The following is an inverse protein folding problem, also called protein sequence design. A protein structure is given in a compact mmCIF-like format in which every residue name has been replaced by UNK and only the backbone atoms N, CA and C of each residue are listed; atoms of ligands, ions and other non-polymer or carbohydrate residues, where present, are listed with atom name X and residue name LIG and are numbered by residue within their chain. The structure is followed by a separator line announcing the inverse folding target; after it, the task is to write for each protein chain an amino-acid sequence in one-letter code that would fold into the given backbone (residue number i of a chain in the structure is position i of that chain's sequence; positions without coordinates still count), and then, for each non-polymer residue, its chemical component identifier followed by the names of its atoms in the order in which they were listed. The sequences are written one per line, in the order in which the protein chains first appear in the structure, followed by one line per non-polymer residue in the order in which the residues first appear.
data_IF_402690101616
#
_entry.id   IF_402690101616
#
_cell.length_a   1.000
_cell.length_b   1.000
_cell.length_c   1.000
_cell.angle_alpha   90.00
_cell.angle_beta   90.00
_cell.angle_gamma   90.00
#
_symmetry.space_group_name_H-M   'P 1'
#
loop_
_entity.id
_entity.type
_entity.pdbx_description
1 polymer ?
#
# COMPACT_ATOMS: atom_id res chain seq x y z
N UNK A 1 -0.55 19.51 23.74
CA UNK A 1 -1.64 18.28 23.75
C UNK A 1 -2.45 19.15 22.15
N UNK A 2 -2.89 20.69 22.79
CA UNK A 2 -2.98 21.45 21.26
C UNK A 2 -2.24 21.40 20.60
N UNK A 3 -0.26 21.52 20.28
CA UNK A 3 0.07 21.16 19.09
C UNK A 3 0.11 19.62 18.19
N UNK A 4 -0.37 18.53 19.00
CA UNK A 4 -0.45 17.30 18.69
C UNK A 4 -1.66 17.07 17.58
N UNK A 5 -2.92 17.56 18.36
CA UNK A 5 -4.31 18.26 17.94
C UNK A 5 -3.95 18.26 16.43
N UNK A 6 -3.44 19.54 16.35
CA UNK A 6 -3.47 20.50 15.21
C UNK A 6 -2.75 19.20 14.05
N UNK A 7 -1.90 19.15 14.56
CA UNK A 7 -0.70 18.07 13.48
C UNK A 7 -1.69 17.14 12.75
N UNK A 8 -2.47 16.09 13.62
CA UNK A 8 -3.07 15.02 13.15
C UNK A 8 -4.41 15.41 12.14
N UNK A 9 -5.28 16.76 12.56
CA UNK A 9 -5.97 17.55 11.92
C UNK A 9 -6.03 17.66 10.59
N UNK A 10 -4.43 18.16 10.94
CA UNK A 10 -3.24 18.98 8.79
C UNK A 10 -2.72 17.45 8.53
N UNK A 11 -2.53 16.54 9.04
CA UNK A 11 -2.46 15.23 8.18
C UNK A 11 -3.37 14.81 7.72
N UNK A 12 -4.52 14.31 8.41
CA UNK A 12 -6.03 13.47 7.81
C UNK A 12 -6.47 14.71 6.67
N UNK A 13 -6.64 16.44 6.78
CA UNK A 13 -6.71 17.09 5.75
C UNK A 13 -6.22 16.48 4.75
N UNK A 14 -4.22 16.49 4.74
CA UNK A 14 -3.44 16.47 3.82
C UNK A 14 -3.33 14.84 3.06
N UNK A 15 -3.52 14.01 3.90
CA UNK A 15 -4.13 12.57 3.32
C UNK A 15 -5.28 12.64 2.51
N UNK A 16 -6.83 12.96 2.77
CA UNK A 16 -7.47 12.86 2.44
C UNK A 16 -7.64 13.82 1.14
N UNK A 17 -6.71 15.14 1.07
CA UNK A 17 -6.45 15.85 -0.20
C UNK A 17 -5.56 15.57 -1.01
N UNK A 18 -4.32 14.99 -0.67
CA UNK A 18 -3.12 15.22 -1.52
C UNK A 18 -3.21 13.57 -2.23
N UNK A 19 -4.22 12.64 -1.15
CA UNK A 19 -4.14 10.63 -2.20
C UNK A 19 -5.50 11.08 -3.03
N UNK A 20 -6.78 11.86 -2.77
CA UNK A 20 -7.70 12.32 -3.69
C UNK A 20 -7.47 12.96 -5.02
N UNK A 21 -6.39 14.16 -4.63
CA UNK A 21 -6.18 14.78 -5.87
C UNK A 21 -5.06 15.31 -6.43
N UNK A 22 -4.27 14.32 -6.00
CA UNK A 22 -2.41 14.66 -6.52
C UNK A 22 -1.89 15.81 -5.70
N UNK A 23 -0.69 15.35 -5.19
CA UNK A 23 0.16 16.39 -4.48
C UNK A 23 0.38 18.01 -5.00
N UNK A 24 0.92 17.81 -6.04
CA UNK A 24 1.29 19.47 -7.07
C UNK A 24 -0.56 20.10 -7.03
N UNK A 25 -1.43 19.52 -7.23
CA UNK A 25 -2.93 20.19 -7.29
C UNK A 25 -3.17 20.59 -6.45
N UNK A 26 -2.97 20.02 -5.28
CA UNK A 26 -3.30 20.95 -3.85
C UNK A 26 -2.53 21.60 -3.24
N UNK A 27 -2.85 23.01 -3.27
CA UNK A 27 -1.80 24.28 -2.13
C UNK A 27 -1.72 23.95 -0.86
N UNK A 28 -1.44 24.42 -0.08
CA UNK A 28 -1.14 24.88 1.34
C UNK A 28 -2.80 25.43 2.26
N UNK A 29 -2.86 26.53 1.39
CA UNK A 29 -4.44 27.11 1.59
C UNK A 29 -5.50 26.18 1.46
N UNK A 30 -5.35 24.68 0.71
CA UNK A 30 -6.81 24.38 0.84
C UNK A 30 -6.49 22.96 1.77
N UNK A 31 -5.60 22.98 2.35
CA UNK A 31 -5.05 21.77 3.43
C UNK A 31 -5.74 22.94 4.94
N UNK A 32 -5.37 23.72 4.90
CA UNK A 32 -5.61 24.81 5.89
C UNK A 32 -6.94 25.16 5.89
N UNK A 33 -7.73 25.26 4.91
CA UNK A 33 -9.15 25.45 5.08
C UNK A 33 -9.77 24.13 5.40
N UNK A 34 -9.41 23.09 4.78
CA UNK A 34 -9.88 21.67 5.45
C UNK A 34 -9.46 21.49 6.44
N UNK A 35 -8.52 21.11 7.26
CA UNK A 35 -8.48 21.36 8.95
C UNK A 35 -8.72 22.14 9.91
N UNK A 36 -8.98 23.21 9.35
CA UNK A 36 -9.40 24.39 10.14
C UNK A 36 -8.21 24.94 11.11
N UNK A 37 -7.29 24.38 10.99
CA UNK A 37 -5.81 24.87 11.64
C UNK A 37 -5.66 26.34 10.73
N UNK A 38 -5.20 27.38 11.59
CA UNK A 38 -4.79 28.59 11.58
C UNK A 38 -3.01 28.66 10.47
N UNK A 39 -3.53 29.68 9.13
CA UNK A 39 -2.07 29.40 8.57
C UNK A 39 -0.76 29.60 9.75
N UNK A 40 -0.73 30.40 10.56
CA UNK A 40 0.78 30.44 11.41
C UNK A 40 0.86 29.22 12.30
N UNK A 41 -0.16 28.56 12.67
CA UNK A 41 0.11 27.12 13.15
C UNK A 41 -0.01 26.27 12.42
N UNK A 42 -0.37 26.03 10.66
CA UNK A 42 0.55 25.37 9.48
C UNK A 42 1.30 25.59 9.56
N UNK A 43 2.31 26.51 9.45
CA UNK A 43 3.83 26.53 9.26
C UNK A 43 4.66 26.37 10.03
N UNK A 44 4.08 26.46 12.05
CA UNK A 44 4.93 26.23 12.95
C UNK A 44 4.63 23.98 12.81
N UNK A 45 3.54 23.66 12.53
CA UNK A 45 3.62 22.08 12.41
C UNK A 45 4.61 21.45 11.13
N UNK A 46 4.59 22.28 10.07
CA UNK A 46 5.35 21.77 8.86
C UNK A 46 5.55 23.00 8.27
N UNK A 47 6.89 23.36 8.34
CA UNK A 47 7.75 24.41 7.01
C UNK A 47 8.01 24.87 5.65
N UNK A 48 7.33 23.47 5.32
CA UNK A 48 7.04 23.43 3.84
C UNK A 48 5.94 22.10 3.76
N UNK A 49 5.42 22.39 2.00
CA UNK A 49 4.81 21.73 1.78
C UNK A 49 5.55 19.85 1.54
N UNK A 50 6.38 19.76 1.50
CA UNK A 50 7.50 18.75 1.35
C UNK A 50 7.42 18.25 2.31
N UNK A 51 7.79 18.44 3.36
CA UNK A 51 7.83 18.33 4.91
C UNK A 51 6.45 17.50 5.53
N UNK A 52 5.13 18.38 4.91
CA UNK A 52 3.86 18.08 5.20
C UNK A 52 3.69 16.64 4.24
N UNK A 53 3.99 16.35 2.72
CA UNK A 53 4.08 15.66 2.57
C UNK A 53 4.77 14.42 2.81
N UNK A 54 5.82 14.36 3.26
CA UNK A 54 6.17 13.45 4.03
C UNK A 54 5.77 12.73 5.26
N UNK A 55 5.35 13.47 6.31
CA UNK A 55 4.87 13.42 7.65
C UNK A 55 3.61 12.52 6.97
N UNK A 56 2.75 12.87 5.92
CA UNK A 56 1.23 12.36 5.51
C UNK A 56 1.96 10.73 5.09
N UNK A 57 2.73 10.92 4.23
CA UNK A 57 3.51 9.50 3.66
C UNK A 57 3.85 8.64 4.56
N UNK A 58 4.51 8.80 5.76
CA UNK A 58 5.09 7.93 6.76
C UNK A 58 4.09 7.83 7.78
N UNK A 59 2.87 8.40 8.09
CA UNK A 59 1.84 8.35 8.70
C UNK A 59 0.69 7.07 7.94
N UNK A 60 0.66 7.10 6.50
CA UNK A 60 -0.01 6.27 5.81
C UNK A 60 0.81 5.29 6.08
N UNK A 61 2.14 5.20 5.63
CA UNK A 61 2.77 3.48 5.41
C UNK A 61 2.71 3.22 6.96
N UNK A 62 2.62 3.33 8.05
CA UNK A 62 2.41 2.66 9.64
C UNK A 62 0.92 2.03 9.04
N UNK A 63 -0.14 2.63 8.91
CA UNK A 63 -1.29 2.49 8.90
C UNK A 63 -1.58 1.26 7.88
N UNK A 64 -0.84 1.44 6.50
CA UNK A 64 -1.07 0.44 5.35
C UNK A 64 -0.63 -0.81 6.15
N UNK A 65 0.75 -0.94 6.48
CA UNK A 65 1.53 -2.27 6.84
C UNK A 65 0.86 -2.59 7.91
N UNK A 66 0.57 -1.95 9.05
CA UNK A 66 0.10 -2.07 9.66
C UNK A 66 -1.08 -2.89 9.71
N UNK A 67 -2.04 -2.83 8.61
CA UNK A 67 -3.32 -3.65 8.41
C UNK A 67 -3.18 -4.65 7.73
N UNK A 68 -2.09 -4.54 6.69
CA UNK A 68 -1.71 -6.08 5.70
C UNK A 68 -0.83 -6.63 6.63
N UNK A 69 -0.21 -6.52 7.79
CA UNK A 69 0.36 -7.51 8.46
C UNK A 69 -0.50 -8.38 9.63
N UNK A 70 -1.70 -7.21 9.99
CA UNK A 70 -2.77 -7.96 11.05
C UNK A 70 -3.46 -8.82 10.08
N UNK A 71 -4.00 -8.54 8.76
CA UNK A 71 -4.83 -9.38 7.96
C UNK A 71 -3.73 -11.00 7.97
N UNK A 72 -2.43 -10.56 7.43
CA UNK A 72 -1.64 -11.80 7.02
C UNK A 72 -1.09 -12.81 8.19
N UNK A 73 -0.80 -11.94 9.04
CA UNK A 73 -1.22 -12.56 10.48
C UNK A 73 -1.81 -13.81 10.69
N UNK A 74 -2.97 -13.07 10.75
CA UNK A 74 -4.48 -14.12 10.88
C UNK A 74 -4.13 -15.35 10.11
N UNK A 75 -3.86 -15.69 8.98
CA UNK A 75 -3.36 -17.04 7.95
C UNK A 75 -2.57 -17.94 8.73
N UNK A 76 -3.38 -19.31 9.18
CA UNK A 76 -2.88 -19.98 10.22
C UNK A 76 -1.21 -20.54 9.03
N UNK A 77 -1.13 -20.51 8.46
CA UNK A 77 -0.24 -21.35 7.60
C UNK A 77 0.55 -20.65 6.87
N UNK A 78 2.04 -20.75 7.36
CA UNK A 78 3.55 -19.89 6.96
C UNK A 78 3.34 -20.08 5.29
N UNK A 79 2.91 -21.31 4.80
CA UNK A 79 3.25 -21.44 3.22
C UNK A 79 2.70 -20.37 2.22
N UNK A 80 1.10 -20.40 2.84
CA UNK A 80 0.04 -19.41 1.76
C UNK A 80 0.30 -17.87 2.69
N UNK A 81 1.20 -17.23 3.37
CA UNK A 81 1.10 -16.22 3.78
C UNK A 81 1.34 -14.73 2.97
N UNK A 82 2.38 -15.48 2.32
CA UNK A 82 2.27 -14.83 0.43
C UNK A 82 1.41 -14.63 -0.01
N UNK A 83 0.41 -15.43 -0.46
CA UNK A 83 -0.44 -15.68 -1.20
C UNK A 83 -1.80 -14.11 -0.81
N UNK A 84 -1.82 -14.52 0.93
CA UNK A 84 -2.67 -13.23 1.79
C UNK A 84 -2.15 -11.97 1.56
N UNK A 85 -1.09 -11.40 0.99
CA UNK A 85 -1.10 -10.57 0.47
C UNK A 85 -1.71 -9.84 -0.39
N UNK A 86 -1.87 -10.61 -1.49
CA UNK A 86 -2.73 -10.60 -2.20
C UNK A 86 -4.15 -10.49 -2.22
N UNK A 87 -4.72 -11.26 -1.36
CA UNK A 87 -5.87 -11.54 -0.89
C UNK A 87 -6.47 -9.96 -0.05
N UNK A 88 -5.56 -9.53 0.65
CA UNK A 88 -5.89 -8.56 1.38
C UNK A 88 -5.80 -7.29 0.46
N UNK A 89 -4.95 -7.25 -0.66
CA UNK A 89 -5.00 -6.69 -1.97
C UNK A 89 -6.23 -6.00 -2.72
N UNK A 90 -6.41 -7.01 -2.80
CA UNK A 90 -8.21 -7.47 -3.82
C UNK A 90 -8.92 -6.57 -2.58
N UNK A 91 -9.59 -6.96 -1.44
CA UNK A 91 -9.57 -6.14 -0.90
C UNK A 91 -9.64 -4.55 -0.65
N UNK A 92 -8.46 -4.06 -0.20
CA UNK A 92 -8.27 -2.69 -0.79
C UNK A 92 -8.17 -2.28 -2.13
N UNK A 93 -8.32 -2.79 -2.77
CA UNK A 93 -8.83 -2.16 -4.18
C UNK A 93 -9.87 -2.13 -4.52
N UNK A 94 -10.77 -2.53 -3.91
CA UNK A 94 -12.52 -2.48 -4.01
C UNK A 94 -12.96 -1.05 -3.06
N UNK A 95 -12.00 -0.36 -2.35
CA UNK A 95 -12.44 0.45 -1.03
C UNK A 95 -12.61 1.81 -2.22
N UNK A 96 -13.67 2.65 -2.03
CA UNK A 96 -14.58 3.75 -2.63
C UNK A 96 -13.31 4.98 -3.06
N UNK A 97 -12.41 4.67 -2.07
CA UNK A 97 -11.42 5.87 -1.83
C UNK A 97 -9.92 5.49 -2.52
N UNK A 98 -9.70 4.36 -2.91
CA UNK A 98 -8.57 3.91 -3.36
C UNK A 98 -7.93 4.01 -4.45
N UNK A 99 -7.11 5.13 -4.84
CA UNK A 99 -6.33 5.99 -5.77
C UNK A 99 -4.60 4.79 -6.02
N UNK A 100 -4.85 3.92 -6.14
CA UNK A 100 -3.41 3.31 -6.21
C UNK A 100 -1.78 3.68 -5.38
N UNK A 101 -0.68 3.21 -5.41
CA UNK A 101 0.18 3.42 -3.90
C UNK A 101 0.49 5.17 -4.30
N UNK A 102 0.27 5.63 -3.04
CA UNK A 102 0.44 7.23 -2.42
C UNK A 102 2.56 7.47 -2.85
N UNK A 103 2.87 6.86 -2.71
CA UNK A 103 4.12 6.58 -2.38
C UNK A 103 4.87 6.82 -4.15
N UNK A 104 4.19 5.79 -5.29
CA UNK A 104 4.62 5.91 -6.45
C UNK A 104 4.34 7.08 -7.27
N UNK A 105 2.97 7.78 -6.59
CA UNK A 105 1.83 8.62 -7.09
C UNK A 105 3.01 10.30 -7.04
N UNK A 106 2.94 10.30 -5.24
CA UNK A 106 4.04 11.45 -4.94
C UNK A 106 5.61 11.53 -5.76
N UNK A 107 5.89 10.13 -5.77
CA UNK A 107 7.40 10.03 -6.38
C UNK A 107 7.50 10.43 -7.74
N UNK A 108 6.16 10.38 -8.66
CA UNK A 108 6.00 10.71 -9.45
C UNK A 108 5.70 12.15 -9.61
N UNK A 109 5.46 12.77 -9.26
CA UNK A 109 4.98 14.17 -8.89
C UNK A 109 6.40 15.14 -8.47
N UNK A 110 6.99 14.88 -7.51
CA UNK A 110 7.67 15.40 -6.50
C UNK A 110 9.13 15.35 -6.60
N UNK A 111 9.31 13.76 -6.71
CA UNK A 111 10.68 12.47 -6.24
C UNK A 111 11.61 13.36 -6.61
N UNK A 112 11.72 14.06 -8.06
CA UNK A 112 13.02 14.40 -8.80
C UNK A 112 13.60 16.11 -8.62
N UNK A 113 12.28 16.51 -7.37
CA UNK A 113 12.41 18.03 -6.71
C UNK A 113 12.57 17.99 -5.51
N UNK A 114 12.36 16.97 -4.29
CA UNK A 114 11.97 16.40 -3.26
C UNK A 114 12.75 15.28 -2.72
N UNK A 115 14.10 15.92 -1.91
CA UNK A 115 15.19 14.28 -1.52
C UNK A 115 13.86 13.78 -0.26
N UNK A 116 13.18 14.26 0.35
CA UNK A 116 12.29 13.82 1.39
C UNK A 116 11.06 12.94 0.85
N UNK A 117 10.79 13.33 -0.44
CA UNK A 117 9.20 12.26 -0.76
C UNK A 117 10.55 11.31 -1.20
N UNK A 118 11.27 11.55 -2.14
CA UNK A 118 12.30 10.75 -2.64
C UNK A 118 12.43 9.46 -1.75
N UNK A 119 12.76 9.81 -0.95
CA UNK A 119 13.35 8.88 0.69
C UNK A 119 12.38 8.35 0.83
N UNK A 120 11.40 9.20 1.34
CA UNK A 120 9.88 8.29 1.99
C UNK A 120 9.60 7.06 0.84
N UNK A 121 9.61 7.31 -0.51
CA UNK A 121 9.03 6.41 -1.14
C UNK A 121 9.91 5.55 -1.32
N UNK A 122 11.21 5.12 -0.95
CA UNK A 122 12.90 4.15 -0.74
C UNK A 122 12.32 3.35 -0.13
N UNK A 123 11.83 4.06 1.30
CA UNK A 123 11.71 3.50 2.75
C UNK A 123 10.35 2.87 2.81
N UNK A 124 9.34 3.20 2.64
CA UNK A 124 8.15 2.43 2.19
C UNK A 124 8.34 1.14 0.49
N UNK A 125 9.09 1.22 -0.15
CA UNK A 125 9.38 -0.06 -1.19
C UNK A 125 10.52 -1.11 -0.13
N UNK A 126 11.63 -0.58 0.61
CA UNK A 126 12.33 -1.40 1.28
C UNK A 126 11.52 -1.98 2.85
N UNK A 127 10.66 -1.46 3.31
CA UNK A 127 9.78 -1.75 4.26
C UNK A 127 9.08 -3.32 3.89
N UNK A 128 8.58 -2.76 2.67
CA UNK A 128 7.52 -3.96 2.00
C UNK A 128 8.22 -4.83 1.23
N UNK A 129 9.56 -4.89 0.46
CA UNK A 129 10.12 -5.66 0.49
C UNK A 129 10.60 -6.84 1.40
N UNK A 130 11.10 -6.21 2.47
CA UNK A 130 11.79 -6.01 4.05
C UNK A 130 10.10 -7.30 4.47
N UNK A 131 9.37 -7.09 4.46
CA UNK A 131 8.03 -7.77 4.91
C UNK A 131 8.12 -9.09 4.26
N UNK A 132 8.04 -8.76 2.61
CA UNK A 132 7.74 -10.14 1.69
C UNK A 132 8.79 -10.97 1.99
N UNK A 133 9.85 -11.01 2.33
CA UNK A 133 11.59 -11.29 2.88
C UNK A 133 10.75 -12.29 3.63
N UNK A 134 10.70 -11.40 4.85
CA UNK A 134 10.23 -12.37 6.28
C UNK A 134 9.33 -13.41 5.96
N UNK A 135 8.12 -13.52 4.88
CA UNK A 135 6.94 -14.13 4.70
C UNK A 135 7.55 -15.45 3.66
N UNK A 136 8.61 -14.85 2.81
CA UNK A 136 8.83 -16.06 2.19
C UNK A 136 9.98 -16.59 2.66
N UNK A 137 10.95 -16.42 3.48
CA UNK A 137 11.24 -17.51 4.40
C UNK A 137 10.98 -18.21 5.38
N UNK A 138 9.64 -17.73 5.75
CA UNK A 138 9.35 -18.40 6.91
C UNK A 138 7.94 -19.46 6.18
N UNK A 139 7.86 -19.31 5.01
CA UNK A 139 7.18 -20.26 4.11
C UNK A 139 8.52 -21.36 3.27
N UNK A 140 9.83 -21.36 3.78
CA UNK A 140 10.54 -22.17 3.20
C UNK A 140 11.19 -21.98 2.01
N UNK A 141 11.22 -21.12 1.38
CA UNK A 141 12.05 -20.90 -0.28
C UNK A 141 13.19 -20.61 -0.03
N UNK A 142 13.54 -21.77 -1.38
CA UNK A 142 15.32 -22.13 -1.31
C UNK A 142 15.94 -20.70 -1.87
N UNK A 143 15.29 -19.51 -2.70
CA UNK A 143 16.42 -18.32 -2.75
C UNK A 143 15.25 -17.07 -2.30
N UNK A 144 15.15 -17.19 -0.92
CA UNK A 144 14.11 -15.73 -0.95
C UNK A 144 13.88 -14.15 -1.29
N UNK A 145 15.41 -13.87 -1.26
CA UNK A 145 15.97 -12.58 -1.82
C UNK A 145 15.70 -12.19 -2.92
N UNK A 146 15.53 -13.01 -4.12
CA UNK A 146 15.06 -12.30 -5.43
C UNK A 146 13.47 -12.80 -5.90
N UNK A 147 13.38 -13.94 -4.84
CA UNK A 147 11.50 -13.88 -4.62
C UNK A 147 10.79 -12.54 -3.98
N UNK A 148 11.45 -12.03 -2.79
CA UNK A 148 10.85 -10.96 -2.41
C UNK A 148 10.77 -9.97 -2.95
N UNK A 149 11.86 -9.41 -4.09
CA UNK A 149 12.22 -8.60 -5.38
C UNK A 149 11.31 -8.79 -6.33
N UNK A 150 10.72 -10.02 -6.70
CA UNK A 150 10.06 -10.56 -7.86
C UNK A 150 8.72 -10.07 -7.13
N UNK A 151 8.36 -10.82 -5.81
CA UNK A 151 7.09 -10.41 -5.11
C UNK A 151 6.93 -8.77 -5.18
N UNK A 152 7.83 -8.26 -4.90
CA UNK A 152 7.45 -6.52 -4.35
C UNK A 152 7.33 -6.07 -6.03
N UNK A 153 7.57 -6.41 -7.12
CA UNK A 153 7.00 -6.23 -8.16
C UNK A 153 5.89 -6.20 -8.90
N UNK A 154 5.56 -7.48 -8.38
CA UNK A 154 3.86 -8.18 -8.97
C UNK A 154 3.41 -7.41 -7.88
N UNK A 155 3.31 -6.73 -6.70
CA UNK A 155 2.74 -6.20 -5.95
C UNK A 155 2.32 -4.75 -6.46
N UNK A 156 3.39 -4.14 -7.00
CA UNK A 156 3.46 -2.88 -7.43
C UNK A 156 2.70 -2.81 -8.16
N UNK A 157 2.53 -3.76 -9.61
CA UNK A 157 2.00 -4.15 -10.77
C UNK A 157 0.59 -4.30 -10.26
N UNK A 158 0.35 -5.02 -9.65
CA UNK A 158 -1.31 -5.04 -8.77
C UNK A 158 -1.59 -3.91 -9.00
N UNK A 159 -1.32 -2.57 -8.17
CA UNK A 159 -1.57 -1.57 -6.92
C UNK A 159 -1.67 -0.79 -8.67
N UNK A 160 -0.93 -0.57 -9.22
CA UNK A 160 -0.76 0.57 -10.67
C UNK A 160 -2.08 0.00 -11.15
N UNK A 161 -1.90 -1.08 -11.68
CA UNK A 161 -2.51 -1.98 -12.81
C UNK A 161 -4.23 -1.90 -12.43
N UNK A 162 -4.99 -1.88 -10.80
CA UNK A 162 -5.92 -1.67 -10.35
C UNK A 162 -6.35 -0.10 -9.99
N UNK A 163 -5.28 0.41 -10.09
CA UNK A 163 -5.57 1.92 -10.06
C UNK A 163 -6.31 2.48 -11.34
N UNK A 164 -5.20 2.32 -12.93
CA UNK A 164 -5.51 2.71 -13.55
C UNK A 164 -6.36 2.02 -14.29
N UNK A 165 -6.53 1.15 -14.44
CA UNK A 165 -7.64 0.06 -14.69
C UNK A 165 -9.13 0.27 -13.86
N UNK A 166 -9.08 0.60 -12.73
CA UNK A 166 -10.66 0.30 -11.68
C UNK A 166 -11.03 -1.16 -11.78
N UNK A 167 -9.90 -1.68 -12.03
CA UNK A 167 -9.97 -3.35 -11.81
C UNK A 167 -10.00 -3.50 -10.59
N UNK A 168 -10.20 -4.41 -9.50
CA UNK A 168 -9.71 -5.02 -8.04
C UNK A 168 -9.35 -6.43 -8.47
N UNK A 169 -9.54 -6.88 -9.52
CA UNK A 169 -9.31 -8.57 -10.30
C UNK A 169 -7.94 -8.66 -10.22
N UNK A 170 -7.19 -7.21 -10.77
CA UNK A 170 -5.56 -7.22 -10.53
C UNK A 170 -4.97 -7.77 -9.44
N UNK A 171 -5.70 -7.70 -8.67
CA UNK A 171 -4.94 -8.32 -6.99
C UNK A 171 -4.94 -10.46 -7.31
N UNK A 172 -6.45 -10.55 -7.59
CA UNK A 172 -6.27 -12.18 -7.98
C UNK A 172 -5.07 -12.32 -9.24
N UNK A 173 -5.36 -12.07 -10.33
CA UNK A 173 -3.92 -12.07 -11.07
C UNK A 173 -2.73 -12.12 -10.50
N UNK A 174 -2.61 -11.38 -9.28
CA UNK A 174 -1.14 -11.06 -9.48
C UNK A 174 -0.70 -12.50 -7.88
N UNK A 175 -1.84 -12.36 -7.76
CA UNK A 175 -1.80 -14.01 -6.30
C UNK A 175 -1.56 -14.94 -7.27
N UNK A 176 -2.02 -15.09 -8.23
CA UNK A 176 -2.00 -16.37 -9.67
C UNK A 176 -0.37 -16.61 -10.26
N UNK A 177 0.18 -15.40 -10.24
CA UNK A 177 1.39 -15.43 -10.32
C UNK A 177 2.50 -15.27 -9.71
N UNK A 178 2.23 -14.90 -8.09
CA UNK A 178 2.84 -15.42 -6.80
C UNK A 178 2.67 -17.07 -6.64
N UNK A 179 2.04 -17.55 -6.76
CA UNK A 179 2.15 -19.04 -6.74
C UNK A 179 2.97 -19.70 -7.73
N UNK A 180 2.56 -19.32 -8.54
CA UNK A 180 4.04 -19.70 -9.75
C UNK A 180 5.22 -19.17 -9.62
N UNK A 181 5.57 -17.77 -8.72
CA UNK A 181 7.23 -18.17 -8.11
C UNK A 181 7.11 -18.36 -6.94
N UNK A 182 6.31 -18.80 -5.93
CA UNK A 182 6.35 -19.59 -4.24
C UNK A 182 6.58 -20.90 -5.06
N UNK A 183 5.81 -21.68 -6.08
CA UNK A 183 5.90 -22.81 -6.51
C UNK A 183 7.64 -23.10 -7.13
N UNK A 184 7.91 -22.59 -7.92
CA UNK A 184 9.32 -21.85 -8.54
C UNK A 184 10.54 -22.00 -7.93
N UNK A 185 9.91 -21.48 -6.47
CA UNK A 185 10.83 -21.49 -5.65
C UNK A 185 10.88 -22.37 -4.20
N UNK A 186 10.39 -23.47 -4.68
CA UNK A 186 10.24 -24.64 -3.59
C UNK A 186 9.35 -24.31 -2.79
N UNK A 187 8.77 -23.85 -2.77
CA UNK A 187 7.39 -23.97 -1.38
C UNK A 187 6.24 -24.72 -2.12
N UNK A 188 6.30 -25.78 -0.79
CA UNK A 188 4.70 -26.62 -0.97
C UNK A 188 3.27 -25.83 -0.42
N UNK A 189 2.77 -26.74 -1.05
CA UNK A 189 1.61 -26.42 -0.19
C UNK A 189 0.58 -25.06 -0.79
N UNK A 190 0.87 -24.28 -2.07
CA UNK A 190 0.66 -23.29 -2.58
C UNK A 190 -0.25 -23.21 -3.84
N UNK A 191 -1.04 -24.45 -3.90
CA UNK A 191 -1.87 -25.03 -4.49
C UNK A 191 -2.88 -24.06 -5.30
N UNK A 192 -3.24 -23.29 -6.30
CA UNK A 192 -3.85 -22.33 -6.94
C UNK A 192 -4.91 -22.96 -7.04
N UNK A 193 -5.66 -24.11 -6.72
CA UNK A 193 -6.82 -25.06 -7.26
C UNK A 193 -8.13 -24.81 -6.15
N UNK A 194 -7.44 -23.94 -5.21
CA UNK A 194 -8.98 -23.98 -3.86
C UNK A 194 -9.71 -22.79 -4.30
N UNK A 195 -9.31 -21.80 -4.95
CA UNK A 195 -10.27 -20.50 -5.38
C UNK A 195 -11.41 -20.89 -6.23
N UNK A 196 -11.50 -21.79 -7.06
CA UNK A 196 -12.94 -22.05 -8.34
C UNK A 196 -13.37 -22.12 -7.28
N UNK A 197 -13.82 -23.06 -6.21
CA UNK A 197 -14.87 -23.89 -5.73
C UNK A 197 -15.57 -22.43 -4.70
N UNK A 198 -14.71 -21.66 -4.46
CA UNK A 198 -15.24 -20.56 -3.47
C UNK A 198 -16.38 -19.12 -4.52
N UNK A 199 -15.43 -18.94 -6.23
CA UNK A 199 -15.89 -18.37 -6.45
C UNK A 199 -17.58 -18.36 -7.49
N UNK A 200 -17.63 -19.93 -7.46
CA UNK A 200 -18.50 -20.34 -8.00
C UNK A 200 -19.73 -20.29 -7.19
N UNK A 201 -19.58 -20.19 -5.88
CA UNK A 201 -20.89 -20.75 -4.69
C UNK A 201 -21.23 -18.86 -4.68
N UNK A 202 -20.02 -17.94 -4.90
CA UNK A 202 -20.76 -16.62 -4.65
C UNK A 202 -21.53 -16.40 -5.70
N UNK A 203 -21.45 -16.27 -6.91
CA UNK A 203 -22.12 -16.54 -8.39
C UNK A 203 -23.78 -17.15 -8.94
N UNK A 204 -23.85 -18.01 -7.62
CA UNK A 204 -24.87 -18.82 -7.40
C UNK A 204 -25.74 -17.81 -6.64
N UNK A 205 -25.61 -16.89 -5.14
CA UNK A 205 -26.41 -16.77 -4.41
C UNK A 205 -27.22 -15.67 -4.73
N UNK A 206 -26.88 -14.67 -5.96
CA UNK A 206 -27.17 -13.57 -6.21
C UNK A 206 -28.26 -13.75 -7.70
N UNK A 207 -28.67 -14.78 -7.62
CA UNK A 207 -29.74 -15.55 -9.06
C UNK A 207 -30.92 -15.93 -8.68
#
# INVERSE_FOLDING_TARGET
MEDIEAEDRLLDAAETLFYGHGVQAVGMDRIRAASGVSLKRLYQCFASKEELVEAYLRRRDRRWRGALAAHVAAVPSAAVRPLAVFDWLEAWFGEPDFRGCAFINAFGEMGAGSAAVAEAARDHKAEVRGYLLGLVRAAGATDPEPLADQLALVVDGAITTAAVTGAPEAAARARDAAAVLLAAAGVTGVNTEGREKTRGKRSRATG
#
